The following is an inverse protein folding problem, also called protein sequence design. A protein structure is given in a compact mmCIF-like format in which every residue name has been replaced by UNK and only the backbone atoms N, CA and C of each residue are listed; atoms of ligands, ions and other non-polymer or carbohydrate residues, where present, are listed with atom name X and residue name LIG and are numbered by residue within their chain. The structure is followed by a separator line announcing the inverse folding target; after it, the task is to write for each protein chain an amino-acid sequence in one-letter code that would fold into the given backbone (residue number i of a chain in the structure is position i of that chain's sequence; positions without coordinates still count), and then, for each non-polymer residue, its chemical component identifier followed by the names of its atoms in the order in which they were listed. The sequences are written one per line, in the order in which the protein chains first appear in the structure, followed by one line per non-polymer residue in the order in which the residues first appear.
data_IF_671687965164
#
_entry.id   IF_671687965164
#
_cell.length_a   1.000
_cell.length_b   1.000
_cell.length_c   1.000
_cell.angle_alpha   90.00
_cell.angle_beta   90.00
_cell.angle_gamma   90.00
#
_symmetry.space_group_name_H-M   'P 1'
#
loop_
_entity.id
_entity.type
_entity.pdbx_description
1 polymer ?
#
# COMPACT_ATOMS: atom_id res chain seq x y z
N UNK A 1 22.41 1.33 -6.64
CA UNK A 1 21.95 -0.35 -5.81
C UNK A 1 22.70 -0.82 -4.78
N UNK A 2 23.25 -1.04 -3.63
CA UNK A 2 24.35 -1.17 -3.05
C UNK A 2 23.58 -2.94 -3.00
N UNK A 3 25.17 -3.90 -2.62
CA UNK A 3 25.01 -4.80 -2.26
C UNK A 3 24.14 -5.77 -1.65
N UNK A 4 22.87 -7.04 -2.11
CA UNK A 4 22.33 -7.32 -0.78
C UNK A 4 23.08 -7.83 0.18
N UNK A 5 23.37 -8.01 1.51
CA UNK A 5 23.89 -8.41 2.47
C UNK A 5 23.35 -9.26 3.45
N UNK A 6 22.22 -9.36 3.39
CA UNK A 6 21.27 -10.31 3.99
C UNK A 6 21.10 -11.85 3.40
N UNK A 7 20.81 -12.70 3.47
CA UNK A 7 20.33 -13.78 3.19
C UNK A 7 18.82 -14.50 3.89
N UNK A 8 18.19 -15.49 3.50
CA UNK A 8 16.91 -16.39 4.07
C UNK A 8 17.51 -17.81 4.15
N UNK A 9 17.15 -18.19 4.97
CA UNK A 9 16.82 -19.47 6.10
C UNK A 9 15.88 -20.59 5.11
N UNK A 10 15.60 -21.70 5.65
CA UNK A 10 14.66 -22.26 4.65
C UNK A 10 13.40 -22.11 5.44
N UNK A 11 13.60 -21.41 7.16
CA UNK A 11 12.43 -20.98 7.41
C UNK A 11 12.38 -19.70 7.51
N UNK A 12 12.66 -18.86 6.85
CA UNK A 12 12.68 -17.35 6.15
C UNK A 12 13.23 -16.38 6.93
N UNK A 13 14.39 -17.00 8.24
CA UNK A 13 15.34 -16.01 8.60
C UNK A 13 16.08 -15.37 8.72
N UNK A 14 16.68 -14.03 8.64
CA UNK A 14 17.27 -13.41 8.33
C UNK A 14 18.31 -13.48 8.43
N UNK A 15 19.38 -13.76 8.18
CA UNK A 15 21.45 -14.18 8.53
C UNK A 15 21.94 -13.21 7.42
N UNK A 16 23.46 -12.96 8.03
CA UNK A 16 24.69 -12.24 7.13
C UNK A 16 25.38 -13.52 6.67
N UNK A 17 25.91 -13.61 5.65
CA UNK A 17 26.97 -14.77 5.13
C UNK A 17 28.32 -14.32 5.74
N UNK A 18 28.69 -14.32 6.72
CA UNK A 18 30.22 -14.26 6.84
C UNK A 18 30.93 -15.19 8.14
N UNK A 19 30.97 -16.93 7.44
CA UNK A 19 31.59 -17.67 7.58
C UNK A 19 30.94 -18.45 8.91
N UNK A 20 32.29 -18.85 9.55
CA UNK A 20 31.79 -19.85 11.06
C UNK A 20 30.95 -19.70 12.27
N UNK A 21 30.33 -17.86 12.14
CA UNK A 21 29.48 -17.47 13.46
C UNK A 21 28.18 -17.38 13.26
N UNK A 22 27.62 -17.89 12.12
CA UNK A 22 26.52 -17.65 11.59
C UNK A 22 24.90 -18.37 11.18
N UNK A 23 24.79 -19.15 12.25
CA UNK A 23 23.05 -19.37 11.85
C UNK A 23 22.59 -19.07 13.57
N UNK A 24 23.18 -18.98 14.85
CA UNK A 24 22.18 -18.87 15.72
C UNK A 24 22.85 -17.37 16.65
N UNK A 25 23.15 -16.65 16.58
CA UNK A 25 23.87 -15.34 17.32
C UNK A 25 22.55 -14.86 18.06
N UNK A 26 22.15 -15.02 18.92
CA UNK A 26 20.97 -14.54 19.43
C UNK A 26 20.75 -12.91 20.02
N UNK A 27 22.37 -12.37 19.83
CA UNK A 27 22.66 -11.02 20.40
C UNK A 27 22.72 -10.32 19.24
N UNK A 28 22.33 -10.81 17.78
CA UNK A 28 22.10 -10.10 16.58
C UNK A 28 21.30 -9.87 15.59
N UNK A 29 20.22 -11.21 15.96
CA UNK A 29 19.09 -11.19 15.02
C UNK A 29 18.21 -10.45 14.89
N UNK A 30 18.44 -9.33 16.02
CA UNK A 30 16.99 -7.88 15.41
C UNK A 30 17.91 -6.96 14.98
N UNK A 31 19.23 -7.10 14.14
CA UNK A 31 19.54 -6.09 13.66
C UNK A 31 19.74 -6.57 12.18
N UNK A 32 19.50 -7.85 11.72
CA UNK A 32 19.37 -9.09 10.79
C UNK A 32 18.06 -8.87 10.34
N UNK A 33 17.50 -8.68 10.90
CA UNK A 33 15.82 -8.44 10.46
C UNK A 33 15.73 -7.64 9.91
N UNK A 34 15.83 -6.12 10.48
CA UNK A 34 16.14 -4.63 10.50
C UNK A 34 16.70 -4.84 8.91
N UNK A 35 17.97 -4.59 8.71
CA UNK A 35 18.41 -4.86 7.63
C UNK A 35 17.95 -5.84 6.18
N UNK A 36 17.53 -7.09 6.87
CA UNK A 36 16.69 -7.48 6.09
C UNK A 36 15.75 -6.98 5.57
N UNK A 37 14.63 -6.48 6.72
CA UNK A 37 13.39 -5.56 5.90
C UNK A 37 14.02 -4.15 4.95
N UNK A 38 14.59 -3.50 5.31
CA UNK A 38 15.35 -2.63 4.74
C UNK A 38 15.84 -3.17 3.23
N UNK A 39 16.62 -4.30 3.24
CA UNK A 39 17.01 -4.56 1.65
C UNK A 39 15.75 -5.48 1.02
N UNK A 40 14.32 -5.77 2.00
CA UNK A 40 13.31 -6.07 1.07
C UNK A 40 12.80 -4.84 0.09
N UNK A 41 12.72 -3.66 0.84
CA UNK A 41 12.25 -2.56 0.46
C UNK A 41 12.96 -2.33 -0.75
N UNK A 42 14.09 -2.38 -1.28
CA UNK A 42 14.68 -2.17 -2.78
C UNK A 42 15.32 -0.93 -2.71
N UNK A 43 15.23 0.04 -1.50
CA UNK A 43 15.12 1.47 -1.89
C UNK A 43 16.59 1.59 -1.58
N UNK A 44 17.07 2.38 -2.31
CA UNK A 44 18.64 2.96 -1.62
C UNK A 44 18.68 3.88 -0.46
N UNK A 45 19.91 3.85 0.61
CA UNK A 45 19.54 4.85 1.60
C UNK A 45 19.14 6.28 1.31
N UNK A 46 19.46 6.95 0.18
CA UNK A 46 19.19 8.39 -0.39
C UNK A 46 18.16 7.80 -0.95
N UNK A 47 17.21 7.57 -1.25
CA UNK A 47 15.69 7.54 -1.56
C UNK A 47 15.33 7.10 0.06
N UNK A 48 15.19 6.56 0.58
CA UNK A 48 14.36 6.24 2.48
C UNK A 48 14.89 7.75 2.43
N UNK A 49 16.05 8.33 3.03
CA UNK A 49 16.20 9.21 3.59
C UNK A 49 15.15 10.69 2.77
N UNK A 50 15.33 10.61 1.47
CA UNK A 50 14.17 11.25 0.88
C UNK A 50 12.39 11.23 1.48
N UNK A 51 12.66 10.07 1.46
CA UNK A 51 11.04 9.86 1.90
C UNK A 51 10.82 9.92 3.32
N UNK A 52 11.80 9.83 4.20
CA UNK A 52 11.26 10.26 5.65
C UNK A 52 11.11 11.76 5.68
N UNK A 53 12.48 12.42 4.62
CA UNK A 53 11.91 13.99 4.86
C UNK A 53 10.47 14.24 4.36
N UNK A 54 10.13 14.03 2.96
CA UNK A 54 8.65 14.04 2.54
C UNK A 54 7.95 13.37 4.02
N UNK A 55 8.08 12.71 4.24
CA UNK A 55 7.25 12.12 5.46
C UNK A 55 7.11 13.25 7.10
N UNK A 56 8.32 14.05 7.45
CA UNK A 56 8.16 14.41 8.31
C UNK A 56 8.04 16.05 8.00
N UNK A 57 8.01 16.23 6.58
CA UNK A 57 7.43 17.95 6.03
C UNK A 57 5.92 17.48 5.44
N UNK A 58 5.04 16.57 5.54
CA UNK A 58 3.47 16.01 6.01
C UNK A 58 3.38 16.13 4.36
N UNK A 59 4.34 15.85 3.29
CA UNK A 59 4.20 15.97 1.83
C UNK A 59 3.95 14.58 1.70
N UNK A 60 4.12 13.18 2.35
CA UNK A 60 3.48 11.78 2.11
C UNK A 60 2.30 11.41 2.40
N UNK A 61 2.26 11.08 1.30
CA UNK A 61 0.60 10.35 1.52
C UNK A 61 0.31 9.04 0.84
N UNK A 62 -0.35 8.27 1.59
CA UNK A 62 -0.67 6.77 1.68
C UNK A 62 -2.21 6.73 1.25
N UNK A 63 -2.32 6.05 0.01
CA UNK A 63 -3.49 5.41 -0.57
C UNK A 63 -3.58 4.34 -0.10
N UNK A 64 -5.29 3.98 -0.22
CA UNK A 64 -5.67 2.57 0.12
C UNK A 64 -4.93 1.83 -1.13
N UNK A 65 -4.97 2.13 -2.39
CA UNK A 65 -4.85 1.41 -3.60
C UNK A 65 -3.89 2.16 -4.63
N UNK A 66 -3.48 1.26 -5.72
CA UNK A 66 -2.20 1.49 -6.32
C UNK A 66 -2.98 2.01 -7.72
N UNK A 67 -1.97 2.47 -8.71
CA UNK A 67 -2.61 2.45 -10.31
C UNK A 67 -2.40 0.78 -10.75
N UNK A 68 -3.64 0.59 -11.66
CA UNK A 68 -4.10 -0.31 -12.25
C UNK A 68 -5.05 -1.45 -11.54
N UNK A 69 -5.28 -1.36 -9.93
CA UNK A 69 -6.26 -1.63 -9.01
C UNK A 69 -7.56 -1.52 -9.15
N UNK A 70 -8.05 -2.56 -8.98
CA UNK A 70 -9.68 -2.78 -9.22
C UNK A 70 -10.47 -2.52 -7.99
N UNK A 71 -11.08 -1.42 -7.89
CA UNK A 71 -12.30 -0.79 -6.67
C UNK A 71 -13.77 -0.93 -7.30
N UNK A 72 -14.11 -0.95 -6.32
CA UNK A 72 -15.53 -1.33 -6.17
C UNK A 72 -16.60 -0.42 -5.52
N UNK A 73 -17.38 0.49 -6.75
CA UNK A 73 -17.91 2.13 -6.72
C UNK A 73 -19.51 1.56 -6.13
N UNK A 74 -19.88 2.23 -5.33
CA UNK A 74 -21.04 2.12 -5.59
C UNK A 74 -21.84 3.57 -5.86
N UNK A 75 -22.74 2.97 -7.14
CA UNK A 75 -23.16 4.76 -8.12
C UNK A 75 -24.89 4.61 -8.04
N UNK A 76 -25.19 5.56 -8.73
CA UNK A 76 -27.11 5.36 -8.39
C UNK A 76 -27.01 6.12 -9.88
N UNK A 77 -28.00 4.72 -10.22
CA UNK A 77 -28.51 5.37 -11.71
C UNK A 77 -29.59 5.15 -11.24
N UNK A 78 -30.49 5.36 -10.63
CA UNK A 78 -32.06 4.95 -10.23
C UNK A 78 -32.25 3.96 -9.36
N UNK A 79 -30.86 2.89 -9.45
CA UNK A 79 -30.64 1.94 -7.97
C UNK A 79 -29.49 2.21 -7.88
N UNK A 80 -28.88 1.58 -6.63
CA UNK A 80 -27.74 1.17 -6.16
C UNK A 80 -27.00 -0.27 -6.75
N UNK A 81 -26.14 0.06 -7.32
CA UNK A 81 -25.08 -0.53 -7.90
C UNK A 81 -23.68 -0.74 -7.74
N UNK A 82 -23.23 -1.94 -7.50
CA UNK A 82 -21.93 -2.27 -7.50
C UNK A 82 -21.20 -2.31 -9.05
N UNK A 83 -20.19 -1.24 -9.26
CA UNK A 83 -19.70 -0.97 -10.34
C UNK A 83 -17.51 -1.34 -10.06
N UNK A 84 -17.21 -2.48 -10.68
CA UNK A 84 -15.44 -2.57 -10.34
C UNK A 84 -15.30 -1.19 -11.58
N UNK A 85 -14.44 -0.92 -11.10
CA UNK A 85 -13.29 0.30 -11.74
C UNK A 85 -12.27 0.37 -11.24
N UNK A 86 -11.26 0.41 -12.79
CA UNK A 86 -10.00 0.33 -12.61
C UNK A 86 -9.39 2.27 -12.37
N UNK A 87 -8.40 1.84 -11.40
CA UNK A 87 -7.65 2.92 -10.85
C UNK A 87 -7.06 3.31 -11.78
N UNK A 88 -6.95 4.59 -12.34
CA UNK A 88 -5.75 5.34 -13.93
C UNK A 88 -5.43 6.55 -13.39
N UNK A 89 -5.41 6.80 -12.23
CA UNK A 89 -4.09 7.80 -11.70
C UNK A 89 -4.77 8.56 -10.33
N UNK A 90 -3.96 9.41 -10.20
CA UNK A 90 -3.81 9.78 -8.55
C UNK A 90 -3.77 11.81 -8.53
N UNK A 91 -5.01 12.21 -7.89
CA UNK A 91 -4.98 13.54 -7.86
C UNK A 91 -5.15 14.31 -6.80
N UNK A 92 -4.14 15.86 -6.72
CA UNK A 92 -4.31 17.13 -5.92
C UNK A 92 -5.68 18.09 -6.38
N UNK A 93 -6.52 18.13 -5.29
CA UNK A 93 -7.21 19.05 -5.86
C UNK A 93 -7.73 19.92 -5.12
N UNK A 94 -7.29 21.22 -4.44
CA UNK A 94 -7.74 21.81 -2.94
C UNK A 94 -7.58 21.71 -1.91
N UNK A 95 -6.08 20.67 -1.81
CA UNK A 95 -5.46 20.25 -0.51
C UNK A 95 -6.24 18.51 -0.25
N UNK A 96 -7.44 18.27 -1.29
CA UNK A 96 -7.95 17.29 -1.08
C UNK A 96 -7.41 16.07 -2.33
N UNK A 97 -7.00 14.71 -2.48
CA UNK A 97 -6.64 13.64 -2.46
C UNK A 97 -7.39 12.52 -3.14
N UNK A 98 -7.56 12.28 -4.38
CA UNK A 98 -8.74 11.42 -4.68
C UNK A 98 -8.04 10.65 -5.67
N UNK A 99 -8.82 9.50 -6.59
CA UNK A 99 -8.14 8.60 -7.47
C UNK A 99 -9.11 8.68 -8.79
N UNK A 100 -8.13 9.03 -9.97
CA UNK A 100 -9.46 8.81 -11.34
C UNK A 100 -9.65 7.42 -11.34
N UNK A 101 -10.49 6.94 -11.86
CA UNK A 101 -11.33 5.52 -12.70
C UNK A 101 -11.86 5.82 -14.31
N UNK A 102 -11.72 4.51 -14.83
CA UNK A 102 -11.89 4.61 -16.14
C UNK A 102 -12.80 4.96 -16.71
N UNK A 103 -14.19 5.46 -16.10
CA UNK A 103 -15.33 5.80 -16.46
C UNK A 103 -15.38 7.23 -16.10
N UNK A 104 -16.19 7.86 -16.97
CA UNK A 104 -16.64 9.18 -16.66
C UNK A 104 -15.74 10.64 -16.81
N UNK A 105 -14.69 10.64 -16.45
CA UNK A 105 -13.65 12.04 -15.95
C UNK A 105 -14.55 11.48 -14.22
N UNK A 106 -15.08 10.21 -13.45
CA UNK A 106 -15.10 10.46 -12.21
C UNK A 106 -14.05 9.85 -11.29
N UNK A 107 -13.99 11.06 -10.63
CA UNK A 107 -12.91 11.21 -9.18
C UNK A 107 -13.66 10.79 -7.85
N UNK A 108 -12.85 10.24 -7.12
CA UNK A 108 -13.20 9.74 -6.05
C UNK A 108 -12.33 10.04 -5.08
N UNK A 109 -12.64 10.94 -4.33
CA UNK A 109 -11.80 11.10 -2.76
C UNK A 109 -11.19 10.24 -2.21
N UNK A 110 -10.25 10.35 -1.22
CA UNK A 110 -9.89 9.46 -0.43
C UNK A 110 -10.41 9.04 0.65
N UNK A 111 -11.70 10.44 0.94
CA UNK A 111 -12.43 9.80 2.16
C UNK A 111 -13.42 9.40 1.70
N UNK A 112 -13.87 8.44 0.50
CA UNK A 112 -15.05 7.54 0.21
C UNK A 112 -14.40 6.62 0.20
N UNK A 113 -13.40 5.70 0.78
CA UNK A 113 -12.70 4.51 0.77
C UNK A 113 -13.66 3.86 2.13
N UNK A 114 -14.49 3.04 2.01
CA UNK A 114 -14.84 2.56 3.39
C UNK A 114 -16.69 2.86 3.21
N UNK A 115 -16.88 4.15 2.36
CA UNK A 115 -18.30 4.52 2.56
C UNK A 115 -19.10 3.82 0.65
N UNK A 116 -18.43 4.46 -0.60
CA UNK A 116 -19.05 4.69 -1.88
C UNK A 116 -17.91 4.11 -2.54
N UNK A 117 -16.65 3.79 -2.15
CA UNK A 117 -15.67 2.78 -2.65
C UNK A 117 -14.94 2.05 -1.92
N UNK A 118 -15.18 0.62 -2.52
CA UNK A 118 -14.50 -0.33 -1.88
C UNK A 118 -12.93 -1.02 -2.63
N UNK A 119 -12.36 -1.92 -1.62
CA UNK A 119 -11.64 -2.70 -2.44
C UNK A 119 -11.64 -4.34 -2.69
N UNK A 120 -12.60 -4.19 -2.05
CA UNK A 120 -13.58 -5.98 -2.77
C UNK A 120 -14.91 -5.49 -3.28
N UNK A 121 -15.27 -6.46 -3.87
CA UNK A 121 -16.75 -6.42 -3.93
C UNK A 121 -17.62 -6.57 -2.81
N UNK A 122 -17.16 -8.00 -2.06
CA UNK A 122 -17.91 -8.29 -0.73
C UNK A 122 -18.04 -7.15 0.42
N UNK A 123 -16.56 -6.48 0.43
CA UNK A 123 -17.02 -5.29 1.39
C UNK A 123 -18.23 -4.23 0.78
N UNK A 124 -18.35 -4.33 -0.87
CA UNK A 124 -19.37 -3.02 -1.10
C UNK A 124 -20.76 -3.83 -0.97
N UNK A 125 -20.90 -4.96 -1.27
CA UNK A 125 -22.35 -5.86 -0.92
C UNK A 125 -22.38 -5.54 0.28
N UNK A 126 -21.55 -5.70 1.47
CA UNK A 126 -22.05 -5.63 2.29
C UNK A 126 -22.94 -4.52 3.05
N UNK A 127 -21.96 -3.25 2.10
CA UNK A 127 -22.55 -2.04 2.75
C UNK A 127 -23.78 -1.80 1.92
N UNK A 128 -24.13 -2.31 1.23
CA UNK A 128 -24.95 -1.91 0.21
C UNK A 128 -26.48 -3.27 0.81
N UNK A 129 -26.20 -4.02 1.13
CA UNK A 129 -27.23 -4.79 2.08
C UNK A 129 -27.33 -5.07 3.37
N UNK A 130 -26.43 -4.05 4.30
CA UNK A 130 -27.00 -3.19 5.51
C UNK A 130 -27.62 -2.98 6.27
N UNK A 131 -28.40 -2.49 4.96
CA UNK A 131 -29.64 -1.44 5.41
C UNK A 131 -31.03 -1.96 5.75
N UNK A 132 -31.11 -3.23 6.12
CA UNK A 132 -32.30 -4.02 6.45
C UNK A 132 -32.21 -4.76 7.85
N UNK A 133 -32.28 -4.07 8.95
CA UNK A 133 -32.12 -4.60 10.33
C UNK A 133 -33.37 -3.28 11.07
#
# INVERSE_FOLDING_TARGET
MSERLTKRDENGNAYYDWGCLNRNHWALGRHVDCLAAYEDSGLSPEEVQELAKAKADGRLKIFPCKHGDTVYCLEHDGTFRIRPRTVLGFYVSDGQYGISVDFGQYQRHITDFGKTVFLSKEAAEKALGGGQG
#
